data_IF_018905634447
#
_entry.id   IF_018905634447
#
_cell.length_a   1.000
_cell.length_b   1.000
_cell.length_c   1.000
_cell.angle_alpha   90.00
_cell.angle_beta   90.00
_cell.angle_gamma   90.00
#
_symmetry.space_group_name_H-M   'P 1'
#
loop_
_entity.id
_entity.type
_entity.pdbx_description
1 polymer ?
#
# COMPACT_ATOMS: atom_id res chain seq x y z
N UNK A 1 1.94 -2.97 70.57
CA UNK A 1 2.86 -3.23 69.83
C UNK A 1 2.50 -4.45 68.27
N UNK A 2 1.51 -3.89 67.22
CA UNK A 2 0.92 -4.67 66.46
C UNK A 2 0.91 -3.80 65.26
N UNK A 3 1.35 -2.65 65.51
CA UNK A 3 1.05 -1.92 64.05
C UNK A 3 2.05 -2.15 62.89
N UNK A 4 3.33 -2.52 63.36
CA UNK A 4 3.98 -2.83 62.05
C UNK A 4 3.91 -4.17 60.69
N UNK A 5 2.94 -4.92 61.25
CA UNK A 5 2.69 -6.45 60.69
C UNK A 5 1.65 -5.68 59.90
N UNK A 6 0.91 -4.85 60.14
CA UNK A 6 -0.17 -4.52 58.88
C UNK A 6 0.26 -4.08 57.70
N UNK A 7 0.88 -3.25 58.02
CA UNK A 7 1.96 -2.11 57.15
C UNK A 7 2.31 -3.23 55.85
N UNK A 8 3.36 -3.94 56.65
CA UNK A 8 3.96 -5.22 55.76
C UNK A 8 3.28 -5.72 55.06
N UNK A 9 2.13 -6.02 55.44
CA UNK A 9 0.78 -6.99 54.94
C UNK A 9 0.64 -6.29 53.63
N UNK A 10 -0.23 -5.13 54.06
CA UNK A 10 -0.97 -4.31 52.88
C UNK A 10 0.37 -3.26 51.61
N UNK A 11 1.52 -3.73 51.93
CA UNK A 11 2.89 -3.34 51.31
C UNK A 11 2.39 -4.23 50.19
N UNK A 12 2.89 -5.99 50.46
CA UNK A 12 3.10 -6.78 49.59
C UNK A 12 1.82 -7.28 49.31
N UNK A 13 0.38 -6.49 49.38
CA UNK A 13 -0.81 -6.61 48.59
C UNK A 13 -0.85 -5.77 47.56
N UNK A 14 -0.07 -4.64 47.68
CA UNK A 14 0.50 -3.58 46.26
C UNK A 14 1.18 -4.29 45.09
N UNK A 15 1.76 -4.83 45.54
CA UNK A 15 2.74 -6.22 44.74
C UNK A 15 2.20 -6.83 43.46
N UNK A 16 1.54 -7.69 43.72
CA UNK A 16 0.33 -8.78 43.01
C UNK A 16 -0.23 -8.33 41.86
N UNK A 17 -0.40 -6.89 41.36
CA UNK A 17 -1.07 -6.73 40.54
C UNK A 17 -0.62 -5.97 39.02
N UNK A 18 0.75 -6.50 38.76
CA UNK A 18 1.18 -6.02 37.41
C UNK A 18 1.91 -7.13 36.79
N UNK A 19 0.96 -8.40 37.02
CA UNK A 19 0.74 -9.39 35.63
C UNK A 19 0.09 -8.40 34.26
N UNK A 20 1.44 -8.09 33.33
CA UNK A 20 0.98 -7.53 32.21
C UNK A 20 0.89 -8.22 31.60
N UNK A 21 0.28 -9.29 30.92
CA UNK A 21 0.01 -10.15 30.14
C UNK A 21 0.44 -9.92 29.06
N UNK A 22 1.92 -10.18 28.61
CA UNK A 22 2.47 -9.43 27.24
C UNK A 22 1.45 -10.51 25.94
N UNK A 23 1.28 -9.40 25.58
CA UNK A 23 0.39 -9.93 23.96
C UNK A 23 1.31 -10.88 23.20
N UNK A 24 0.82 -11.97 22.88
CA UNK A 24 1.68 -12.86 22.09
C UNK A 24 2.10 -11.95 20.79
N UNK A 25 3.22 -12.66 20.08
CA UNK A 25 3.32 -12.23 18.76
C UNK A 25 1.82 -11.96 17.94
N UNK A 26 1.74 -10.59 17.75
CA UNK A 26 0.32 -10.83 16.49
C UNK A 26 0.67 -11.66 15.28
N UNK A 27 -0.73 -12.33 14.60
CA UNK A 27 -0.59 -12.46 13.25
C UNK A 27 -0.41 -11.54 12.55
N UNK A 28 0.75 -11.65 11.52
CA UNK A 28 1.17 -11.13 10.77
C UNK A 28 0.00 -10.93 9.59
N UNK A 29 -0.40 -9.93 8.66
CA UNK A 29 -1.16 -9.47 8.08
C UNK A 29 -0.59 -8.97 6.27
N UNK A 30 -1.42 -9.53 5.30
CA UNK A 30 -0.17 -9.71 4.03
C UNK A 30 -1.61 -8.74 3.42
N UNK A 31 -1.67 -7.81 2.40
CA UNK A 31 -2.37 -7.18 1.37
C UNK A 31 -1.80 -7.63 -0.07
N UNK A 32 -2.95 -8.53 -0.68
CA UNK A 32 -2.55 -8.61 -2.14
C UNK A 32 -3.76 -7.92 -3.03
N UNK A 33 -2.59 -6.94 -3.87
CA UNK A 33 -3.77 -5.84 -4.84
C UNK A 33 -3.68 -6.62 -6.06
N UNK A 34 -4.67 -6.82 -6.91
CA UNK A 34 -4.30 -7.50 -7.94
C UNK A 34 -4.22 -5.99 -8.90
N UNK A 35 -4.29 -6.68 -10.39
CA UNK A 35 -4.25 -5.70 -11.70
C UNK A 35 -5.53 -5.72 -11.70
N UNK A 36 -5.63 -4.72 -13.23
CA UNK A 36 -7.28 -3.89 -13.62
C UNK A 36 -7.11 -2.82 -13.92
N UNK A 37 -5.89 -2.44 -14.49
CA UNK A 37 -5.50 -0.92 -15.09
C UNK A 37 -6.70 -0.06 -14.18
N UNK A 38 -6.97 0.80 -15.23
CA UNK A 38 -8.09 1.91 -14.27
C UNK A 38 -8.48 1.59 -12.83
N UNK A 39 -9.19 0.12 -13.18
CA UNK A 39 -9.77 -0.48 -11.89
C UNK A 39 -9.11 -0.74 -11.25
N UNK A 40 -8.17 -0.76 -10.90
CA UNK A 40 -7.23 -1.26 -9.78
C UNK A 40 -6.74 -0.01 -8.74
N UNK A 41 -7.47 1.02 -9.17
CA UNK A 41 -7.25 2.38 -8.36
C UNK A 41 -8.21 2.21 -7.40
N UNK A 42 -9.04 1.45 -7.23
CA UNK A 42 -10.20 0.87 -6.17
C UNK A 42 -9.33 0.52 -4.78
N UNK A 43 -8.11 -0.20 -5.23
CA UNK A 43 -7.18 -0.48 -4.17
C UNK A 43 -6.99 0.60 -2.97
N UNK A 44 -6.67 1.91 -3.60
CA UNK A 44 -6.32 3.37 -2.98
C UNK A 44 -7.60 2.86 -1.77
N UNK A 45 -9.03 3.32 -2.38
CA UNK A 45 -10.15 3.32 -0.94
C UNK A 45 -10.08 1.81 -0.06
N UNK A 46 -9.49 0.82 -0.34
CA UNK A 46 -9.66 -0.56 0.52
C UNK A 46 -8.02 0.18 1.24
N UNK A 47 -7.21 0.59 0.89
CA UNK A 47 -6.45 0.70 1.76
C UNK A 47 -6.76 1.65 2.94
N UNK A 48 -7.54 2.34 2.37
CA UNK A 48 -7.55 4.15 3.34
C UNK A 48 -8.71 2.44 4.38
N UNK A 49 -9.92 2.47 3.83
CA UNK A 49 -10.59 1.69 5.24
C UNK A 49 -9.92 -0.26 6.12
N UNK A 50 -8.73 0.16 5.68
CA UNK A 50 -7.94 -1.24 6.43
C UNK A 50 -7.13 -0.20 7.40
N UNK A 51 -6.49 0.88 6.82
CA UNK A 51 -6.08 1.75 8.19
C UNK A 51 -6.60 2.55 8.87
N UNK A 52 -7.99 3.16 8.38
CA UNK A 52 -9.25 3.33 9.48
C UNK A 52 -9.46 2.59 10.62
N UNK A 53 -9.52 1.12 10.22
CA UNK A 53 -9.72 0.28 11.09
C UNK A 53 -8.99 -0.31 11.97
N UNK A 54 -7.34 0.25 11.77
CA UNK A 54 -6.64 0.00 12.81
C UNK A 54 -5.75 -1.21 12.50
N UNK A 55 -5.92 -1.71 11.14
CA UNK A 55 -5.39 -3.60 10.79
C UNK A 55 -3.85 -2.74 10.40
N UNK A 56 -2.81 -3.09 11.37
CA UNK A 56 -1.39 -3.11 10.28
C UNK A 56 -1.15 -4.22 9.48
N UNK A 57 -0.69 -3.30 8.31
CA UNK A 57 -0.03 -4.17 7.35
C UNK A 57 1.35 -4.38 7.23
N UNK A 58 1.83 -5.40 7.27
CA UNK A 58 3.12 -5.81 7.45
C UNK A 58 3.44 -6.52 6.15
N UNK A 59 3.08 -7.05 5.00
CA UNK A 59 3.56 -7.15 4.04
C UNK A 59 2.00 -6.68 2.32
N UNK A 60 3.11 -6.25 1.59
CA UNK A 60 2.19 -5.91 0.35
C UNK A 60 2.31 -7.17 -0.78
N UNK A 61 2.05 -7.06 -1.36
CA UNK A 61 2.26 -8.09 -3.27
C UNK A 61 1.30 -7.16 -3.78
N UNK A 62 1.59 -6.99 -5.23
CA UNK A 62 1.02 -6.24 -6.07
C UNK A 62 1.19 -6.98 -7.45
N UNK A 63 0.37 -6.89 -8.44
CA UNK A 63 0.24 -6.85 -9.47
C UNK A 63 -0.28 -6.15 -11.05
N UNK A 64 0.64 -5.18 -11.79
CA UNK A 64 0.20 -4.24 -12.31
C UNK A 64 -0.46 -2.99 -11.78
N UNK A 65 -1.32 -2.60 -11.90
CA UNK A 65 -1.55 -1.39 -11.09
C UNK A 65 -1.70 -1.57 -9.41
N UNK A 66 -2.05 -2.89 -8.89
CA UNK A 66 -1.76 -3.35 -7.74
C UNK A 66 -0.42 -2.92 -7.19
N UNK A 67 0.97 -2.98 -8.21
CA UNK A 67 2.29 -3.21 -7.54
C UNK A 67 2.47 -1.67 -7.70
N UNK A 68 1.91 -0.70 -8.47
CA UNK A 68 2.31 0.59 -8.54
C UNK A 68 1.24 1.29 -7.30
N UNK A 69 0.22 0.86 -6.92
CA UNK A 69 -0.33 1.38 -5.87
C UNK A 69 0.13 0.61 -4.07
N UNK A 70 0.35 -0.39 -4.18
CA UNK A 70 1.38 -1.16 -3.17
C UNK A 70 2.93 -0.55 -2.86
N UNK A 71 3.24 -0.57 -4.40
CA UNK A 71 4.90 0.42 -4.15
C UNK A 71 4.58 1.30 -3.53
N UNK A 72 3.95 2.31 -4.01
CA UNK A 72 3.84 4.11 -3.24
C UNK A 72 3.37 3.78 -1.90
N UNK A 73 2.24 2.65 -1.10
CA UNK A 73 2.03 2.48 0.05
C UNK A 73 2.93 1.84 0.52
N UNK A 74 4.13 1.08 0.02
CA UNK A 74 4.94 0.44 0.78
C UNK A 74 6.41 1.54 1.12
N UNK A 75 6.39 2.21 -0.20
CA UNK A 75 7.74 3.93 0.66
C UNK A 75 7.00 4.68 1.40
N UNK A 76 6.07 4.76 1.75
CA UNK A 76 5.14 5.28 2.71
C UNK A 76 4.05 6.68 2.10
N UNK A 77 3.76 6.33 1.04
CA UNK A 77 2.30 7.05 0.34
C UNK A 77 1.02 6.91 1.14
N UNK A 78 0.13 7.80 1.91
CA UNK A 78 -0.61 7.85 2.43
C UNK A 78 -2.03 7.33 1.31
N UNK A 79 -2.93 7.09 1.48
CA UNK A 79 -4.31 6.33 0.84
C UNK A 79 -5.07 7.77 0.13
N UNK A 80 -4.75 8.87 0.99
CA UNK A 80 -4.96 10.47 0.60
C UNK A 80 -4.00 11.07 -0.38
N UNK A 81 -2.94 11.02 -0.28
CA UNK A 81 -2.08 11.49 -1.35
C UNK A 81 -2.21 10.79 -2.53
N UNK A 82 -2.00 9.21 -2.45
CA UNK A 82 -2.11 8.39 -3.52
C UNK A 82 -3.68 8.72 -4.35
N UNK A 83 -4.75 9.17 -3.52
CA UNK A 83 -5.77 9.39 -4.34
C UNK A 83 -5.62 10.66 -4.98
N UNK A 84 -5.57 11.97 -4.43
CA UNK A 84 -4.61 12.86 -4.87
C UNK A 84 -3.95 13.19 -5.95
N UNK A 85 -2.99 12.14 -6.54
CA UNK A 85 -2.02 11.77 -7.50
C UNK A 85 -2.89 11.21 -8.48
N UNK A 86 -3.78 10.15 -8.02
CA UNK A 86 -4.16 9.60 -9.25
C UNK A 86 -5.51 10.52 -9.87
N UNK A 87 -6.01 10.86 -8.90
CA UNK A 87 -6.76 12.04 -9.61
C UNK A 87 -6.49 12.63 -10.72
N UNK A 88 -4.74 13.71 -10.78
CA UNK A 88 -4.35 14.79 -11.32
C UNK A 88 -3.49 14.08 -12.94
N UNK A 89 -4.03 12.85 -12.43
CA UNK A 89 -3.36 12.47 -13.92
C UNK A 89 -3.95 11.73 -14.97
N UNK A 90 -3.28 12.17 -16.90
CA UNK A 90 -3.83 11.46 -17.33
C UNK A 90 -3.75 9.49 -18.04
N UNK A 91 -4.57 9.21 -17.10
CA UNK A 91 -4.21 7.96 -17.16
C UNK A 91 -4.80 7.62 -18.82
N UNK A 92 -5.55 7.90 -19.52
CA UNK A 92 -5.02 7.17 -20.89
C UNK A 92 -4.22 7.06 -21.67
N UNK A 93 -3.17 8.87 -21.20
CA UNK A 93 -1.76 9.38 -22.20
C UNK A 93 -1.06 7.80 -21.47
N UNK A 94 -1.18 7.67 -19.80
CA UNK A 94 0.19 6.78 -19.30
C UNK A 94 -0.25 5.60 -19.49
N UNK A 95 -1.41 4.62 -19.95
CA UNK A 95 -2.03 3.76 -19.91
C UNK A 95 -1.70 3.23 -21.56
N UNK A 96 -1.44 4.35 -22.76
CA UNK A 96 -1.44 4.16 -23.60
C UNK A 96 0.27 3.09 -24.41
N UNK A 97 0.26 3.07 -25.15
CA UNK A 97 1.45 3.00 -25.92
C UNK A 97 1.96 3.66 -27.01
N UNK A 98 1.34 4.87 -26.61
CA UNK A 98 1.47 6.02 -27.82
C UNK A 98 2.36 6.87 -27.24
N UNK A 99 3.61 6.74 -28.33
CA UNK A 99 4.55 7.98 -28.10
C UNK A 99 4.08 9.15 -29.21
N UNK A 100 3.60 10.72 -28.81
CA UNK A 100 3.14 11.56 -29.59
C UNK A 100 4.30 11.31 -30.80
N UNK A 101 3.88 11.80 -32.04
CA UNK A 101 4.80 11.82 -33.33
C UNK A 101 6.08 12.94 -33.08
N UNK A 102 5.73 13.77 -32.00
CA UNK A 102 6.65 15.09 -31.92
C UNK A 102 7.82 14.68 -31.05
N UNK A 103 7.19 13.56 -30.49
CA UNK A 103 8.80 12.94 -29.46
C UNK A 103 9.32 12.11 -30.01
N UNK A 104 9.15 11.28 -31.45
CA UNK A 104 9.45 10.00 -31.97
C UNK A 104 10.68 10.56 -32.59
N UNK A 105 11.84 10.02 -32.54
CA UNK A 105 13.13 10.05 -33.43
C UNK A 105 12.83 9.66 -34.53
N UNK A 106 13.30 10.29 -35.83
CA UNK A 106 13.63 9.75 -36.96
C UNK A 106 13.77 8.17 -37.53
N UNK A 107 14.68 7.87 -36.65
CA UNK A 107 14.54 6.11 -37.03
C UNK A 107 13.61 5.66 -36.00
N UNK A 108 12.66 5.49 -35.15
CA UNK A 108 11.30 5.18 -34.30
C UNK A 108 10.30 5.60 -35.23
N UNK A 109 9.91 6.72 -35.94
CA UNK A 109 9.44 7.05 -36.94
C UNK A 109 9.34 5.76 -37.92
N UNK A 110 10.37 5.33 -38.80
CA UNK A 110 10.40 4.78 -39.94
C UNK A 110 10.46 3.48 -39.70
N UNK A 111 10.60 3.16 -38.09
CA UNK A 111 10.44 1.59 -37.93
C UNK A 111 8.96 1.26 -37.44
N UNK A 112 8.29 2.47 -37.18
CA UNK A 112 7.11 2.06 -37.25
C UNK A 112 6.21 1.84 -38.32
N UNK A 113 6.35 3.04 -39.28
CA UNK A 113 6.12 2.93 -40.56
C UNK A 113 5.91 1.41 -41.21
N UNK A 114 7.78 1.21 -40.93
CA UNK A 114 7.66 -0.57 -41.69
C UNK A 114 6.92 -1.81 -40.67
N UNK A 115 7.07 -1.47 -39.63
CA UNK A 115 6.40 -2.61 -39.28
C UNK A 115 4.57 -2.50 -39.39
N UNK A 116 4.22 -1.24 -39.50
CA UNK A 116 2.72 -1.06 -40.28
C UNK A 116 2.39 -1.79 -41.80
N UNK A 117 3.25 -1.50 -42.34
CA UNK A 117 3.29 -1.59 -43.75
C UNK A 117 3.46 -3.58 -43.92
N UNK A 118 4.39 -3.84 -42.99
CA UNK A 118 4.04 -5.77 -43.35
C UNK A 118 3.26 -6.51 -42.55
N UNK A 119 2.32 -5.66 -41.86
CA UNK A 119 1.13 -6.37 -41.20
C UNK A 119 -0.29 -6.30 -41.99
N UNK A 120 -0.30 -5.49 -43.12
CA UNK A 120 -1.11 -5.32 -43.96
C UNK A 120 -1.31 -5.74 -45.99
N UNK A 121 0.03 -6.45 -45.85
CA UNK A 121 0.84 -7.23 -47.31
C UNK A 121 0.17 -8.66 -46.82
#
# INVERSE_FOLDING_TARGET
MKFPTLLIAAGLLCISVHTTAQPGPRKKVGVVLSGGGAKGMAHIGALKVIEEAGIPIDYVVGTSMGSIIGGLYSIGYTPEQMDSMVRRQDWSFLLSDKIPRSEQNMAEREASEKYVRRRFM
#
